data_IF_786578186688
#
_entry.id   IF_786578186688
#
_cell.length_a   1.000
_cell.length_b   1.000
_cell.length_c   1.000
_cell.angle_alpha   90.00
_cell.angle_beta   90.00
_cell.angle_gamma   90.00
#
_symmetry.space_group_name_H-M   'P 1'
#
loop_
_entity.id
_entity.type
_entity.pdbx_description
1 polymer ?
#
# COMPACT_ATOMS: atom_id res chain seq x y z
N UNK A 1 5.74 23.74 2.43
CA UNK A 1 5.76 23.31 3.98
C UNK A 1 7.44 22.83 4.30
N UNK A 2 8.26 23.33 5.06
CA UNK A 2 9.39 22.29 5.00
C UNK A 2 9.50 22.15 6.84
N UNK A 3 9.68 20.77 6.11
CA UNK A 3 9.99 19.95 7.08
C UNK A 3 10.49 19.10 7.77
N UNK A 4 11.01 18.97 8.97
CA UNK A 4 12.49 18.90 9.53
C UNK A 4 13.34 17.76 9.18
N UNK A 5 14.50 17.88 8.61
CA UNK A 5 15.25 16.91 7.94
C UNK A 5 15.96 15.83 9.47
N UNK A 6 15.25 15.92 10.36
CA UNK A 6 15.90 14.88 11.50
C UNK A 6 15.26 13.39 11.54
N UNK A 7 13.73 13.67 11.16
CA UNK A 7 12.96 12.37 10.61
C UNK A 7 13.10 11.33 9.55
N UNK A 8 13.99 11.85 8.69
CA UNK A 8 14.61 11.10 7.21
C UNK A 8 16.02 10.30 7.92
N UNK A 9 16.73 10.61 8.97
CA UNK A 9 18.11 10.07 8.95
C UNK A 9 18.10 8.90 10.18
N UNK A 10 16.88 8.60 10.55
CA UNK A 10 17.25 7.52 11.50
C UNK A 10 16.62 6.49 10.67
N UNK A 11 15.82 6.81 9.82
CA UNK A 11 15.18 5.88 8.80
C UNK A 11 16.47 5.36 7.82
N UNK A 12 17.09 6.26 7.42
CA UNK A 12 18.92 6.01 6.71
C UNK A 12 19.71 5.21 7.21
N UNK A 13 19.63 5.44 8.43
CA UNK A 13 20.62 4.32 10.02
C UNK A 13 20.26 2.38 9.94
N UNK A 14 18.85 2.71 10.55
CA UNK A 14 17.94 1.41 11.21
C UNK A 14 17.06 1.11 11.15
N UNK A 15 16.50 1.56 10.27
CA UNK A 15 14.90 1.10 9.80
C UNK A 15 14.00 1.25 10.93
N UNK A 16 12.60 0.61 10.60
CA UNK A 16 11.68 1.16 11.65
C UNK A 16 12.09 0.03 13.09
N UNK A 17 12.60 -0.41 13.99
CA UNK A 17 12.62 -1.04 15.26
C UNK A 17 13.68 -2.44 14.77
N UNK A 18 12.86 -3.23 13.87
CA UNK A 18 13.57 -4.29 13.46
C UNK A 18 13.69 -4.76 11.86
N UNK A 19 13.33 -3.45 10.82
CA UNK A 19 13.57 -3.50 9.71
C UNK A 19 15.28 -3.32 9.27
N UNK A 20 15.37 -2.78 8.10
CA UNK A 20 16.40 -3.03 7.36
C UNK A 20 16.88 -0.96 6.78
N UNK A 21 17.71 -1.26 6.99
CA UNK A 21 18.52 -0.09 6.49
C UNK A 21 18.29 0.90 4.81
N UNK A 22 18.01 1.93 4.66
CA UNK A 22 17.93 2.28 3.48
C UNK A 22 18.29 1.97 2.68
N UNK A 23 20.23 1.81 2.70
CA UNK A 23 20.75 1.17 2.24
C UNK A 23 21.13 -0.05 1.86
N UNK A 24 20.37 -1.01 2.56
CA UNK A 24 20.50 -2.15 2.14
C UNK A 24 19.42 -2.51 1.28
N UNK A 25 18.55 -1.75 1.66
CA UNK A 25 16.86 -1.68 0.60
C UNK A 25 17.24 -1.68 -0.87
N UNK A 26 17.67 -0.27 -1.25
CA UNK A 26 18.59 0.35 -2.29
C UNK A 26 18.92 -0.65 -3.01
N UNK A 27 20.02 -1.31 -2.61
CA UNK A 27 20.93 -2.51 -2.76
C UNK A 27 19.55 -3.63 -3.51
N UNK A 28 18.65 -3.80 -3.31
CA UNK A 28 17.76 -4.75 -3.30
C UNK A 28 16.49 -4.50 -4.51
N UNK A 29 16.29 -3.30 -4.83
CA UNK A 29 15.61 -2.40 -5.63
C UNK A 29 16.20 -1.93 -6.85
N UNK A 30 15.24 -1.19 -7.73
CA UNK A 30 15.84 -1.14 -8.98
C UNK A 30 15.90 0.05 -9.11
N UNK A 31 14.98 0.86 -8.23
CA UNK A 31 15.42 2.60 -8.30
C UNK A 31 14.51 3.23 -6.80
N UNK A 32 14.88 4.13 -6.65
CA UNK A 32 14.89 5.06 -5.37
C UNK A 32 14.20 5.93 -5.62
N UNK A 33 12.93 6.50 -5.78
CA UNK A 33 11.70 7.70 -5.64
C UNK A 33 12.21 8.72 -4.41
N UNK A 34 12.70 9.83 -4.85
CA UNK A 34 11.79 10.78 -3.68
C UNK A 34 10.82 11.66 -4.04
N UNK A 35 9.91 11.24 -5.20
CA UNK A 35 8.59 11.46 -5.41
C UNK A 35 8.01 10.47 -6.23
N UNK A 36 6.65 11.09 -6.86
CA UNK A 36 5.94 10.32 -7.48
C UNK A 36 6.07 10.33 -9.14
N UNK A 37 6.57 11.69 -9.53
CA UNK A 37 7.13 11.59 -11.01
C UNK A 37 8.51 11.00 -11.04
N UNK A 38 9.09 10.60 -10.29
CA UNK A 38 10.54 9.83 -10.51
C UNK A 38 10.52 8.36 -10.61
N UNK A 39 8.92 7.97 -10.12
CA UNK A 39 7.80 6.75 -10.97
C UNK A 39 7.99 6.64 -12.17
N UNK A 40 7.37 7.62 -12.66
CA UNK A 40 6.99 7.70 -13.64
C UNK A 40 7.99 7.96 -15.17
N UNK A 41 8.89 8.87 -14.91
CA UNK A 41 10.32 8.59 -15.53
C UNK A 41 11.18 7.59 -15.51
N UNK A 42 10.92 6.60 -14.69
CA UNK A 42 11.22 4.91 -14.47
C UNK A 42 10.33 4.14 -14.83
N UNK A 43 8.79 4.83 -15.87
CA UNK A 43 8.29 3.95 -16.36
C UNK A 43 7.63 3.18 -15.25
N UNK A 44 7.86 2.75 -13.85
CA UNK A 44 7.03 1.70 -12.80
C UNK A 44 5.59 2.13 -13.01
N UNK A 45 4.49 3.39 -12.99
CA UNK A 45 3.34 3.93 -13.36
C UNK A 45 3.25 4.67 -14.40
N UNK A 46 2.06 4.65 -15.01
CA UNK A 46 1.82 5.49 -16.72
C UNK A 46 1.92 6.88 -15.89
N UNK A 47 2.36 8.00 -17.40
CA UNK A 47 2.62 9.17 -17.22
C UNK A 47 1.23 9.87 -16.74
N UNK A 48 0.27 9.39 -17.32
CA UNK A 48 -1.24 9.64 -16.86
C UNK A 48 -1.58 9.76 -15.24
N UNK A 49 -1.07 9.27 -14.42
CA UNK A 49 -0.75 9.21 -13.03
C UNK A 49 -0.95 10.42 -12.77
N UNK A 50 0.26 11.45 -13.03
CA UNK A 50 0.43 12.78 -12.85
C UNK A 50 -0.70 13.78 -13.05
N UNK A 51 -1.78 13.17 -14.12
CA UNK A 51 -3.13 14.31 -13.83
C UNK A 51 -4.04 13.96 -12.53
N UNK A 52 -3.65 13.09 -11.43
CA UNK A 52 -4.36 12.86 -10.20
C UNK A 52 -3.50 12.76 -9.32
N UNK A 53 -2.41 13.76 -9.27
CA UNK A 53 -1.53 14.04 -8.14
C UNK A 53 -2.22 15.02 -6.95
N UNK A 54 -2.60 15.56 -7.52
CA UNK A 54 -3.11 16.79 -7.12
C UNK A 54 -4.34 16.02 -6.67
N UNK A 55 -5.21 16.10 -6.93
CA UNK A 55 -6.26 15.32 -6.01
C UNK A 55 -6.40 14.07 -5.68
N UNK A 56 -6.21 13.16 -6.08
CA UNK A 56 -5.32 12.34 -4.56
C UNK A 56 -4.80 12.75 -3.41
N UNK A 57 -3.85 13.95 -3.26
CA UNK A 57 -3.31 14.37 -2.21
C UNK A 57 -4.74 15.76 -1.72
N UNK A 58 -5.42 16.12 -2.53
CA UNK A 58 -6.77 16.67 -1.70
C UNK A 58 -7.87 15.94 -0.91
N UNK A 59 -7.55 14.10 -1.69
CA UNK A 59 -8.77 13.31 -0.78
C UNK A 59 -8.17 12.56 -0.09
N UNK A 60 -6.46 12.39 0.25
CA UNK A 60 -6.22 12.17 1.31
C UNK A 60 -6.12 13.05 2.81
N UNK A 61 -5.57 14.80 2.63
CA UNK A 61 -6.07 15.32 3.15
C UNK A 61 -7.60 15.44 3.76
N UNK A 62 -8.92 15.05 2.66
CA UNK A 62 -9.80 14.83 3.32
C UNK A 62 -10.11 13.42 4.15
N UNK A 63 -9.99 12.46 3.76
CA UNK A 63 -9.42 11.27 4.71
C UNK A 63 -9.07 11.78 6.12
N UNK A 64 -7.63 12.24 6.35
CA UNK A 64 -7.31 13.18 7.28
C UNK A 64 -7.96 13.45 8.14
N UNK A 65 -8.77 14.43 7.79
CA UNK A 65 -9.38 15.39 8.44
C UNK A 65 -10.92 14.78 8.66
N UNK A 66 -11.34 13.69 8.19
CA UNK A 66 -12.62 12.89 8.42
C UNK A 66 -12.16 11.77 9.69
N UNK A 67 -10.71 11.86 9.83
CA UNK A 67 -10.60 10.56 10.98
C UNK A 67 -10.81 10.79 12.32
N UNK A 68 -11.71 10.92 12.66
CA UNK A 68 -12.79 10.97 14.05
C UNK A 68 -12.50 10.21 15.06
N UNK A 69 -12.97 8.46 14.44
CA UNK A 69 -13.25 7.84 15.37
C UNK A 69 -11.59 7.09 15.82
N UNK A 70 -10.72 7.17 15.56
CA UNK A 70 -9.21 6.90 16.50
C UNK A 70 -9.35 5.42 16.78
N UNK A 71 -9.51 4.21 15.85
CA UNK A 71 -9.85 3.01 15.93
C UNK A 71 -8.15 2.17 16.02
N UNK A 72 -7.08 3.29 15.40
CA UNK A 72 -5.59 2.76 16.13
C UNK A 72 -4.49 3.97 16.14
N UNK A 73 -3.36 3.67 16.21
CA UNK A 73 -2.56 4.82 16.41
C UNK A 73 -2.41 5.87 15.42
N UNK A 74 -2.46 6.99 15.77
CA UNK A 74 -1.60 7.59 14.31
C UNK A 74 -0.75 7.60 13.67
N UNK A 75 0.27 7.49 14.37
CA UNK A 75 1.43 7.04 13.44
C UNK A 75 1.12 5.44 12.57
N UNK A 76 0.54 5.07 12.99
CA UNK A 76 -0.06 3.96 11.97
C UNK A 76 -0.77 4.41 10.26
N UNK A 77 -1.55 5.94 10.32
CA UNK A 77 -1.68 6.25 9.54
C UNK A 77 -0.85 6.52 8.20
N UNK A 78 -1.34 6.04 6.94
CA UNK A 78 -0.56 6.17 5.20
C UNK A 78 -0.67 7.75 5.21
N UNK A 79 0.41 7.94 4.99
CA UNK A 79 1.55 8.98 4.57
C UNK A 79 0.63 9.71 2.58
N UNK A 80 0.81 10.95 2.34
CA UNK A 80 0.42 11.84 1.45
C UNK A 80 0.54 10.94 0.29
N UNK A 81 2.08 10.43 0.05
CA UNK A 81 2.67 9.59 -1.38
C UNK A 81 1.64 8.22 -2.05
N UNK A 82 1.66 7.93 -0.57
CA UNK A 82 1.02 6.42 -0.69
C UNK A 82 -0.24 6.70 -1.19
N UNK A 83 -1.24 7.34 -0.50
CA UNK A 83 -2.31 7.51 -0.90
C UNK A 83 -2.74 8.45 -2.17
N UNK A 84 -1.88 9.39 -2.63
CA UNK A 84 -1.59 10.04 -3.92
C UNK A 84 -1.17 9.09 -5.07
N UNK A 85 -0.52 7.98 -4.51
CA UNK A 85 0.05 6.41 -5.60
C UNK A 85 -0.93 5.94 -5.60
N UNK A 86 -2.20 5.37 -4.48
CA UNK A 86 -3.03 4.47 -4.89
C UNK A 86 -4.06 4.77 -5.77
N UNK A 87 -4.62 6.22 -5.69
CA UNK A 87 -5.49 6.99 -5.89
C UNK A 87 -5.11 7.67 -7.70
N UNK A 88 -4.03 7.48 -8.22
CA UNK A 88 -3.65 7.98 -9.25
C UNK A 88 -3.44 6.84 -10.31
N UNK A 89 -3.16 5.50 -9.43
CA UNK A 89 -3.03 4.22 -10.17
C UNK A 89 -4.57 3.85 -10.55
N UNK A 90 -4.99 3.89 -9.32
CA UNK A 90 -6.41 3.00 -9.67
C UNK A 90 -7.35 4.20 -10.81
N UNK A 91 -7.32 5.63 -10.97
CA UNK A 91 -7.85 6.57 -11.88
C UNK A 91 -7.27 6.57 -12.89
N UNK A 92 -6.16 6.35 -13.41
CA UNK A 92 -5.32 6.51 -14.45
C UNK A 92 -5.44 5.18 -15.44
N UNK A 93 -5.25 3.73 -14.33
CA UNK A 93 -5.64 2.64 -15.29
C UNK A 93 -6.38 2.11 -15.65
N UNK A 94 -7.93 2.65 -14.84
CA UNK A 94 -9.27 1.93 -14.77
C UNK A 94 -9.23 0.95 -13.88
N UNK A 95 -8.67 0.99 -12.68
CA UNK A 95 -8.42 -0.45 -11.93
C UNK A 95 -10.52 -0.69 -11.51
N UNK A 96 -10.27 -2.08 -11.33
CA UNK A 96 -12.10 -2.32 -10.79
C UNK A 96 -11.44 -3.46 -9.96
N UNK A 97 -10.57 -4.17 -9.56
CA UNK A 97 -10.58 -4.74 -7.89
C UNK A 97 -9.41 -4.46 -7.27
N UNK A 98 -9.25 -4.24 -6.46
CA UNK A 98 -8.43 -3.89 -5.21
C UNK A 98 -8.61 -4.52 -3.73
N UNK A 99 -7.66 -5.05 -3.73
CA UNK A 99 -7.39 -5.85 -2.33
C UNK A 99 -6.23 -5.12 -1.44
N UNK A 100 -6.51 -4.67 -0.27
CA UNK A 100 -6.51 -3.95 1.49
C UNK A 100 -5.77 -5.14 2.04
N UNK A 101 -4.90 -4.88 2.74
CA UNK A 101 -4.52 -5.83 4.11
C UNK A 101 -4.18 -4.43 4.90
N UNK A 102 -4.85 -4.45 6.53
CA UNK A 102 -4.25 -3.27 7.17
C UNK A 102 -5.34 -1.80 6.88
N UNK A 103 -6.85 -1.88 7.82
CA UNK A 103 -7.07 -0.71 7.37
C UNK A 103 -7.32 0.08 8.34
N UNK A 104 -6.62 -0.10 9.63
CA UNK A 104 -6.68 0.92 10.92
C UNK A 104 -7.86 1.82 10.83
N UNK A 105 -7.20 3.04 10.85
CA UNK A 105 -8.52 4.22 10.89
C UNK A 105 -9.05 4.43 9.33
N UNK A 106 -8.41 3.75 8.27
CA UNK A 106 -9.34 4.28 7.21
C UNK A 106 -8.56 4.54 6.38
N UNK A 107 -7.66 5.61 6.56
CA UNK A 107 -7.22 6.86 5.73
C UNK A 107 -6.41 6.28 4.26
N UNK A 108 -6.17 5.40 3.76
CA UNK A 108 -5.88 4.71 2.55
C UNK A 108 -6.87 3.65 2.25
N UNK A 109 -7.91 3.29 2.29
CA UNK A 109 -9.04 2.64 2.50
C UNK A 109 -10.13 3.58 1.96
N UNK A 110 -10.31 4.57 2.51
CA UNK A 110 -11.03 6.08 2.37
C UNK A 110 -10.67 6.29 0.72
N UNK A 111 -9.09 6.72 0.78
CA UNK A 111 -8.65 6.98 -0.54
C UNK A 111 -9.01 6.24 -1.49
N UNK A 112 -8.72 5.08 -1.64
CA UNK A 112 -8.96 3.91 -2.43
C UNK A 112 -10.69 4.07 -3.21
N UNK A 113 -11.32 3.62 -2.19
CA UNK A 113 -12.75 3.87 -1.97
C UNK A 113 -12.74 5.28 -3.32
N UNK A 114 -12.88 6.61 -3.10
CA UNK A 114 -12.67 7.30 -3.68
C UNK A 114 -12.53 7.47 -5.00
N UNK A 115 -11.19 6.70 -5.29
CA UNK A 115 -11.21 6.24 -6.79
C UNK A 115 -11.49 5.47 -7.22
N UNK A 116 -12.27 4.26 -6.46
CA UNK A 116 -13.18 3.10 -7.12
C UNK A 116 -14.61 3.44 -7.22
N UNK A 117 -15.11 4.65 -6.84
CA UNK A 117 -16.14 5.55 -7.06
C UNK A 117 -16.30 6.17 -8.80
N UNK A 118 -15.03 6.25 -9.18
CA UNK A 118 -14.83 7.27 -10.29
C UNK A 118 -15.39 5.74 -11.46
N UNK A 119 -14.17 4.65 -11.39
CA UNK A 119 -14.17 3.55 -12.13
C UNK A 119 -15.02 2.63 -11.81
N UNK A 120 -16.14 2.89 -11.03
CA UNK A 120 -16.97 1.45 -10.91
C UNK A 120 -16.43 0.15 -10.44
N UNK A 121 -14.88 0.32 -9.60
CA UNK A 121 -14.69 -1.03 -8.72
C UNK A 121 -14.87 -1.24 -7.62
N UNK A 122 -14.18 -2.50 -7.11
CA UNK A 122 -14.35 -2.96 -5.73
C UNK A 122 -13.32 -3.00 -4.67
N UNK A 123 -13.20 -2.89 -3.71
CA UNK A 123 -12.28 -3.12 -2.98
C UNK A 123 -12.52 -4.07 -1.65
N UNK A 124 -11.70 -5.02 -1.52
CA UNK A 124 -11.70 -5.98 -0.40
C UNK A 124 -10.54 -5.56 0.66
N UNK A 125 -11.07 -4.93 1.82
CA UNK A 125 -9.95 -4.90 3.22
C UNK A 125 -10.18 -6.36 4.07
N UNK A 126 -8.53 -6.12 4.51
CA UNK A 126 -8.77 -7.31 5.60
C UNK A 126 -8.25 -6.76 6.37
N UNK A 127 -8.47 -6.96 7.87
CA UNK A 127 -8.29 -6.35 9.07
C UNK A 127 -8.54 -7.27 10.26
N UNK A 128 -7.76 -7.41 11.34
CA UNK A 128 -8.07 -7.66 12.91
C UNK A 128 -9.08 -6.99 13.67
N UNK A 129 -8.71 -5.82 13.60
CA UNK A 129 -9.64 -4.89 14.08
C UNK A 129 -11.42 -4.69 14.11
N UNK A 130 -12.29 -5.16 14.85
CA UNK A 130 -13.87 -5.27 14.64
C UNK A 130 -14.22 -3.88 13.83
N UNK A 131 -13.26 -2.71 14.86
CA UNK A 131 -14.49 -1.14 14.64
C UNK A 131 -14.26 -0.62 13.36
N UNK A 132 -13.59 -1.44 12.26
CA UNK A 132 -13.28 -0.72 10.85
C UNK A 132 -14.53 -1.22 9.85
N UNK A 133 -14.72 -2.03 10.74
CA UNK A 133 -16.29 -2.63 9.92
C UNK A 133 -17.68 -1.33 9.76
N UNK A 134 -16.92 -0.64 10.49
CA UNK A 134 -18.25 0.90 10.54
C UNK A 134 -17.43 1.72 10.06
N UNK A 135 -16.50 1.57 9.16
CA UNK A 135 -15.77 2.94 8.64
C UNK A 135 -16.71 3.78 7.46
N UNK A 136 -16.86 3.17 6.51
CA UNK A 136 -17.53 3.23 5.29
C UNK A 136 -18.62 2.20 5.29
N UNK A 137 -19.76 2.44 6.33
CA UNK A 137 -21.05 1.98 5.91
C UNK A 137 -22.42 2.36 5.20
N UNK A 138 -21.72 2.97 4.36
CA UNK A 138 -22.07 3.82 2.87
C UNK A 138 -21.55 3.00 1.74
N UNK A 139 -20.32 2.50 1.66
CA UNK A 139 -19.79 2.25 0.40
C UNK A 139 -20.05 1.07 0.17
N UNK A 140 -20.73 0.61 -1.03
CA UNK A 140 -21.16 -0.23 -1.44
C UNK A 140 -20.67 -1.21 -2.01
N UNK A 141 -19.24 -0.81 -2.55
CA UNK A 141 -18.38 -0.86 -3.48
C UNK A 141 -17.00 -1.66 -2.30
N UNK A 142 -17.53 -1.66 -1.02
CA UNK A 142 -16.91 -2.22 -0.33
C UNK A 142 -16.86 -3.39 0.43
N UNK A 143 -16.22 -4.41 0.40
CA UNK A 143 -16.07 -5.49 0.76
C UNK A 143 -15.36 -5.71 2.17
N UNK A 144 -15.54 -5.46 3.39
CA UNK A 144 -14.96 -5.97 5.04
C UNK A 144 -14.80 -6.72 5.30
N UNK A 145 -13.25 -8.09 5.37
CA UNK A 145 -13.30 -9.29 5.99
C UNK A 145 -12.64 -9.29 7.20
N UNK A 146 -13.40 -9.39 7.82
CA UNK A 146 -12.79 -9.16 9.77
C UNK A 146 -12.01 -10.97 9.99
N UNK A 147 -10.85 -10.86 9.95
CA UNK A 147 -9.53 -11.85 10.82
C UNK A 147 -9.66 -12.04 11.54
N UNK A 148 -9.29 -13.54 12.67
CA UNK A 148 -9.13 -14.07 13.33
C UNK A 148 -7.51 -13.37 13.67
N UNK A 149 -7.54 -13.04 14.68
CA UNK A 149 -5.92 -12.86 14.69
C UNK A 149 -4.93 -13.86 14.70
N UNK A 150 -5.68 -15.00 15.57
CA UNK A 150 -4.51 -16.65 15.31
C UNK A 150 -4.52 -17.00 14.40
N UNK A 151 -5.78 -17.02 13.26
CA UNK A 151 -5.92 -17.47 12.20
C UNK A 151 -5.71 -16.71 10.79
N UNK A 152 -5.19 -15.48 10.92
CA UNK A 152 -5.30 -14.38 9.88
C UNK A 152 -4.29 -14.71 8.80
N UNK A 153 -3.32 -15.58 8.91
CA UNK A 153 -2.66 -16.37 7.43
C UNK A 153 -3.22 -17.05 6.86
N UNK A 154 -4.01 -17.80 7.53
CA UNK A 154 -5.18 -19.27 6.52
C UNK A 154 -6.47 -18.44 6.52
N UNK A 155 -6.93 -17.66 7.07
CA UNK A 155 -8.80 -16.89 6.97
C UNK A 155 -8.68 -15.74 5.87
N UNK A 156 -7.02 -14.99 5.46
CA UNK A 156 -6.18 -14.87 4.35
C UNK A 156 -6.26 -15.39 3.02
N UNK A 157 -5.38 -16.22 3.09
CA UNK A 157 -5.50 -17.29 1.99
C UNK A 157 -6.68 -17.83 1.29
N UNK A 158 -8.17 -17.93 2.26
CA UNK A 158 -9.00 -19.46 2.35
C UNK A 158 -9.84 -17.61 1.43
N UNK A 159 -9.76 -16.70 1.64
CA UNK A 159 -11.23 -15.76 1.45
C UNK A 159 -9.89 -15.15 0.25
N UNK A 160 -8.98 -15.13 0.09
CA UNK A 160 -8.19 -14.55 -1.05
C UNK A 160 -8.30 -15.29 -2.35
N UNK A 161 -8.31 -16.66 -2.31
CA UNK A 161 -8.53 -17.92 -2.88
C UNK A 161 -9.78 -17.44 -3.90
N UNK A 162 -11.00 -17.45 -3.36
CA UNK A 162 -12.26 -17.11 -4.05
C UNK A 162 -12.28 -15.72 -4.66
N UNK A 163 -11.52 -14.69 -4.48
CA UNK A 163 -11.26 -13.49 -5.30
C UNK A 163 -10.79 -13.75 -6.33
N UNK A 164 -10.89 -13.05 -7.88
CA UNK A 164 -10.98 -12.66 -8.89
C UNK A 164 -9.28 -12.37 -8.95
N UNK A 165 -8.05 -12.96 -10.05
CA UNK A 165 -7.48 -12.45 -10.59
C UNK A 165 -6.86 -10.81 -9.75
N UNK A 166 -6.39 -9.93 -9.20
CA UNK A 166 -6.73 -8.56 -8.69
C UNK A 166 -5.39 -7.33 -9.68
N UNK A 167 -5.88 -6.18 -9.63
CA UNK A 167 -5.53 -5.10 -10.53
C UNK A 167 -4.24 -4.80 -9.92
N UNK A 168 -4.53 -4.11 -8.48
CA UNK A 168 -3.86 -3.65 -6.98
C UNK A 168 -3.83 -4.59 -5.79
N UNK A 169 -2.76 -4.74 -5.02
CA UNK A 169 -2.49 -4.82 -3.87
C UNK A 169 -1.89 -4.29 -3.14
N UNK A 170 -2.55 -3.86 -1.97
CA UNK A 170 -1.80 -2.53 -0.89
C UNK A 170 -2.07 -3.60 0.60
N UNK A 171 -0.61 -3.59 0.54
CA UNK A 171 -0.37 -4.03 1.95
C UNK A 171 0.46 -2.80 3.29
N UNK A 172 -0.50 -2.72 4.13
CA UNK A 172 -0.41 -2.11 5.38
C UNK A 172 -0.86 -2.21 6.58
N UNK A 173 -0.76 -3.79 6.75
CA UNK A 173 -0.92 -4.52 7.50
C UNK A 173 -0.07 -5.07 8.93
N UNK A 174 0.28 -6.14 9.49
CA UNK A 174 1.34 -6.50 10.72
C UNK A 174 2.91 -7.07 9.16
N UNK A 175 3.45 -5.39 9.93
CA UNK A 175 5.05 -5.36 9.42
C UNK A 175 6.16 -6.63 9.85
N UNK A 176 6.00 -7.50 10.27
CA UNK A 176 6.46 -8.86 10.81
C UNK A 176 6.95 -9.12 9.72
N UNK A 177 8.19 -10.03 9.63
CA UNK A 177 8.78 -10.41 8.17
C UNK A 177 8.12 -11.74 8.34
N UNK A 178 7.48 -12.46 9.11
CA UNK A 178 6.73 -13.75 8.22
C UNK A 178 5.62 -13.54 7.72
N UNK A 179 4.81 -12.07 8.32
CA UNK A 179 3.49 -12.34 7.65
C UNK A 179 3.58 -11.46 6.35
N UNK A 180 4.48 -10.05 6.17
CA UNK A 180 5.35 -9.27 4.80
C UNK A 180 5.99 -10.76 3.61
N UNK A 181 6.33 -11.96 4.51
CA UNK A 181 6.64 -12.92 2.91
C UNK A 181 5.66 -13.49 3.02
N UNK A 182 4.78 -14.24 3.71
CA UNK A 182 3.45 -14.50 3.97
C UNK A 182 2.48 -13.88 2.40
N UNK A 183 2.53 -12.46 2.51
CA UNK A 183 1.11 -12.23 2.38
C UNK A 183 1.87 -11.82 0.85
N UNK A 184 3.03 -11.54 0.98
CA UNK A 184 3.51 -10.78 -0.62
C UNK A 184 3.74 -12.01 -1.40
N UNK A 185 4.10 -13.24 -1.33
CA UNK A 185 3.23 -14.49 -1.46
C UNK A 185 2.46 -14.40 -2.25
N UNK A 186 1.10 -14.56 -1.30
CA UNK A 186 0.04 -14.41 -1.89
C UNK A 186 -0.84 -13.74 -3.04
N UNK A 187 -0.45 -12.38 -2.47
CA UNK A 187 -0.38 -11.30 -3.57
C UNK A 187 0.35 -11.19 -4.86
N UNK A 188 1.54 -12.15 -4.78
CA UNK A 188 2.15 -11.86 -6.15
C UNK A 188 1.59 -13.17 -7.31
N UNK A 189 0.76 -14.04 -6.16
CA UNK A 189 0.44 -15.29 -7.16
C UNK A 189 -1.32 -14.44 -7.55
N UNK A 190 -1.58 -13.96 -7.28
CA UNK A 190 -3.36 -13.26 -7.43
C UNK A 190 -3.36 -12.07 -7.93
N UNK A 191 -2.16 -11.20 -8.39
CA UNK A 191 -2.21 -10.08 -9.20
C UNK A 191 -2.66 -10.42 -10.44
N UNK A 192 -2.96 -9.83 -11.36
CA UNK A 192 -2.86 -9.79 -13.13
C UNK A 192 -1.67 -9.48 -13.33
N UNK A 193 -1.21 -10.05 -14.85
CA UNK A 193 -0.08 -9.54 -14.95
C UNK A 193 -0.33 -8.15 -15.38
N UNK A 194 0.80 -7.44 -14.73
CA UNK A 194 0.69 -5.94 -14.80
C UNK A 194 -0.04 -5.37 -14.23
N UNK A 195 -0.74 -5.90 -13.42
CA UNK A 195 -1.13 -5.52 -11.57
C UNK A 195 0.06 -5.20 -11.08
N UNK A 196 -0.27 -3.90 -9.82
CA UNK A 196 1.06 -3.61 -9.38
C UNK A 196 0.81 -4.15 -7.63
N UNK A 197 1.86 -4.31 -6.97
CA UNK A 197 1.95 -4.21 -5.63
C UNK A 197 2.30 -3.13 -4.47
N UNK A 198 1.68 -2.72 -3.95
CA UNK A 198 2.10 -1.86 -3.07
C UNK A 198 2.33 -2.35 -1.25
N UNK A 199 3.28 -1.53 -0.73
CA UNK A 199 3.82 -2.28 0.37
C UNK A 199 4.45 -0.65 0.97
N UNK A 200 3.41 -0.32 2.12
CA UNK A 200 3.63 0.60 3.47
C UNK A 200 4.82 -0.26 4.13
N UNK A 201 5.51 0.49 4.78
CA UNK A 201 6.49 0.22 5.70
C UNK A 201 7.59 -0.82 5.04
N UNK A 202 7.31 -0.19 3.83
CA UNK A 202 8.73 -1.69 3.19
C UNK A 202 9.72 -1.88 3.34
N UNK A 203 10.69 -1.18 4.60
CA UNK A 203 12.00 -1.30 5.34
C UNK A 203 11.79 -1.73 6.67
N UNK A 204 10.17 -2.47 6.86
CA UNK A 204 10.57 -2.55 8.61
C UNK A 204 10.82 -4.01 8.40
N UNK A 205 11.05 -4.79 7.48
CA UNK A 205 11.80 -6.33 7.58
C UNK A 205 12.35 -6.62 6.10
N UNK A 206 13.13 -7.61 6.22
CA UNK A 206 13.41 -7.79 4.62
C UNK A 206 13.07 -8.21 3.79
N UNK A 207 11.88 -8.70 3.83
CA UNK A 207 10.95 -9.13 3.38
C UNK A 207 10.50 -8.75 1.55
N UNK A 208 10.43 -7.56 1.75
CA UNK A 208 10.31 -6.62 1.03
C UNK A 208 11.80 -6.69 -0.32
N UNK A 209 12.77 -6.53 0.40
CA UNK A 209 14.43 -6.41 -0.42
C UNK A 209 14.60 -7.93 -1.17
N UNK A 210 13.97 -8.92 -0.60
CA UNK A 210 13.96 -10.58 -0.62
C UNK A 210 12.96 -10.95 -1.80
N UNK A 211 11.90 -10.37 -1.89
CA UNK A 211 10.76 -10.74 -2.76
C UNK A 211 11.73 -9.91 -4.20
N UNK A 212 11.53 -8.73 -3.87
CA UNK A 212 11.74 -7.63 -5.06
C UNK A 212 12.87 -7.96 -5.58
N UNK A 213 14.01 -8.58 -5.75
CA UNK A 213 14.94 -9.62 -5.75
C UNK A 213 15.01 -10.98 -6.52
N UNK A 214 13.45 -11.40 -6.42
CA UNK A 214 13.19 -12.79 -6.66
C UNK A 214 12.21 -12.50 -7.64
N UNK A 215 11.23 -11.42 -7.96
CA UNK A 215 10.51 -12.14 -8.39
C UNK A 215 10.28 -11.03 -9.75
N UNK A 216 10.98 -9.57 -9.78
CA UNK A 216 10.62 -8.74 -10.49
C UNK A 216 12.19 -7.86 -10.84
N UNK A 217 13.04 -7.63 -11.79
CA UNK A 217 13.43 -6.87 -12.16
C UNK A 217 13.37 -5.07 -12.45
N UNK A 218 12.03 -4.87 -11.83
CA UNK A 218 11.14 -3.94 -11.50
C UNK A 218 10.59 -3.51 -10.33
N UNK A 219 11.31 -3.38 -9.63
CA UNK A 219 10.82 -2.54 -7.85
C UNK A 219 11.19 -1.42 -7.70
N UNK A 220 10.30 -0.79 -7.07
CA UNK A 220 11.23 0.73 -6.41
C UNK A 220 10.59 0.74 -5.20
N UNK A 221 11.44 1.82 -4.12
CA UNK A 221 10.96 2.22 -3.12
C UNK A 221 10.63 3.76 -3.06
N UNK A 222 9.86 4.72 -2.77
CA UNK A 222 9.45 5.63 -2.55
C UNK A 222 9.44 5.82 -1.17
N UNK A 223 10.31 7.06 -0.82
CA UNK A 223 10.46 8.11 -0.07
C UNK A 223 9.44 9.06 0.64
N UNK A 224 7.80 8.42 1.27
CA UNK A 224 6.70 9.15 2.02
C UNK A 224 7.27 9.46 3.54
N UNK A 225 7.43 11.05 3.06
CA UNK A 225 7.81 11.65 4.41
C UNK A 225 8.66 11.40 5.44
N UNK A 226 7.62 9.89 6.24
CA UNK A 226 8.61 9.36 7.67
C UNK A 226 8.69 8.19 7.54
N UNK A 227 8.06 7.27 6.31
CA UNK A 227 7.39 5.84 5.77
C UNK A 227 7.81 5.24 4.18
N UNK A 228 8.57 3.98 3.93
CA UNK A 228 8.96 4.00 2.57
C UNK A 228 7.93 2.99 2.14
N UNK A 229 7.46 3.25 0.78
CA UNK A 229 6.70 2.22 0.03
C UNK A 229 7.63 2.02 -0.83
N UNK A 230 7.10 0.45 -1.02
CA UNK A 230 7.97 -0.56 -2.16
C UNK A 230 6.26 -0.77 -3.01
N UNK A 231 6.93 -0.73 -4.17
CA UNK A 231 6.27 -0.85 -5.25
C UNK A 231 6.66 -1.94 -6.45
N UNK A 232 6.08 -2.80 -6.98
CA UNK A 232 6.61 -3.09 -8.13
C UNK A 232 5.04 -4.09 -9.00
N UNK A 233 5.56 -3.77 -10.35
CA UNK A 233 4.36 -4.56 -11.00
C UNK A 233 4.78 -6.29 -11.21
N UNK A 234 3.48 -6.85 -11.24
CA UNK A 234 3.59 -8.28 -12.07
C UNK A 234 4.15 -8.73 -13.29
N UNK A 235 5.17 -9.30 -13.29
CA UNK A 235 5.42 -9.33 -15.12
C UNK A 235 5.33 -10.61 -14.61
N UNK A 236 4.67 -10.92 -16.32
CA UNK A 236 4.40 -12.33 -17.07
C UNK A 236 5.62 -13.30 -16.64
#
# INVERSE_FOLDING_TARGET
>A
MRYPLFDRLELLKIGYAKGVSLSWLSQQNNFFAMNLRELIDQKLIPNTCEKYFDEGFSVWEQQVALNNKKIASERWNSEAMLCQLIYSLIRAKELKLVVETGVANGISTGVALSALDHTGGVLHSFDVLAGCAELFPNAKNWHFHLLNLKKAPDELADTVKNIPETDLWIHDADHGTTWQRMEFALATQKLKVGGLLISDDADASPAWGEMSKKLTHQSAILLDRRKIIGITPKLG
#
